data_IF_985752833987
#
_entry.id   IF_985752833987
#
_cell.length_a   1.000
_cell.length_b   1.000
_cell.length_c   1.000
_cell.angle_alpha   90.00
_cell.angle_beta   90.00
_cell.angle_gamma   90.00
#
_symmetry.space_group_name_H-M   'P 1'
#
loop_
_entity.id
_entity.type
_entity.pdbx_description
1 polymer ?
#
# COMPACT_ATOMS: atom_id res chain seq x y z
N UNK A 1 5.19 -52.51 7.28
CA UNK A 1 4.26 -51.98 6.04
C UNK A 1 2.72 -51.24 6.42
N UNK A 2 2.63 -50.07 6.92
CA UNK A 2 1.60 -49.62 6.97
C UNK A 2 1.40 -47.86 6.36
N UNK A 3 1.46 -48.07 5.12
CA UNK A 3 0.78 -46.56 4.59
C UNK A 3 -0.39 -46.05 5.10
N UNK A 4 -0.12 -44.39 5.72
CA UNK A 4 -0.88 -43.86 6.47
C UNK A 4 -1.21 -42.78 4.90
N UNK A 5 -2.41 -43.12 4.29
CA UNK A 5 -2.92 -41.99 3.09
C UNK A 5 -3.25 -40.91 4.21
N UNK A 6 -2.54 -39.80 3.63
CA UNK A 6 -3.26 -38.39 4.00
C UNK A 6 -4.02 -37.95 3.02
N UNK A 7 -5.65 -37.89 3.33
CA UNK A 7 -6.82 -37.26 2.60
C UNK A 7 -6.79 -35.56 2.21
N UNK A 8 -6.43 -35.42 1.47
CA UNK A 8 -6.67 -33.68 1.03
C UNK A 8 -8.29 -33.25 0.98
N UNK A 9 -8.35 -32.47 1.72
CA UNK A 9 -9.89 -32.19 2.22
C UNK A 9 -9.26 -30.91 1.27
N UNK A 10 -10.24 -30.55 -0.34
CA UNK A 10 -10.64 -29.62 -0.53
C UNK A 10 -11.75 -28.84 0.25
N UNK A 11 -11.69 -27.41 0.65
CA UNK A 11 -13.03 -27.35 1.04
C UNK A 11 -13.81 -26.43 -0.04
N UNK A 12 -14.70 -27.16 -0.84
CA UNK A 12 -15.54 -26.45 -1.60
C UNK A 12 -16.34 -25.60 -0.94
N UNK A 13 -15.65 -24.32 -0.73
CA UNK A 13 -16.68 -23.61 -0.04
C UNK A 13 -17.96 -22.89 -1.33
N UNK A 14 -19.00 -23.34 -1.08
CA UNK A 14 -20.59 -22.52 -1.91
C UNK A 14 -20.77 -21.62 -1.12
N UNK A 15 -20.85 -20.09 -2.04
CA UNK A 15 -20.98 -18.76 -1.99
C UNK A 15 -22.44 -19.05 -2.26
N UNK A 16 -23.51 -18.96 -0.98
CA UNK A 16 -24.20 -19.04 -0.90
C UNK A 16 -24.56 -17.49 -1.04
N UNK A 17 -24.99 -16.78 -1.75
CA UNK A 17 -25.25 -15.27 -1.77
C UNK A 17 -26.61 -14.87 -0.38
N UNK A 18 -26.09 -14.66 0.59
CA UNK A 18 -26.72 -14.39 1.88
C UNK A 18 -27.02 -12.71 1.51
N UNK A 19 -28.17 -12.02 2.02
CA UNK A 19 -28.45 -10.46 1.98
C UNK A 19 -27.69 -9.97 2.89
N UNK A 20 -26.76 -8.87 2.58
CA UNK A 20 -26.15 -8.46 3.28
C UNK A 20 -26.89 -7.50 4.42
N UNK A 21 -26.67 -8.11 5.63
CA UNK A 21 -27.85 -7.45 6.52
C UNK A 21 -26.56 -6.12 7.13
N UNK A 22 -27.48 -4.83 6.95
CA UNK A 22 -26.28 -3.78 7.36
C UNK A 22 -26.57 -3.95 8.80
N UNK A 23 -25.12 -3.71 8.61
CA UNK A 23 -24.67 -3.23 10.08
C UNK A 23 -25.08 -2.19 10.40
N UNK A 24 -25.89 -1.85 11.47
CA UNK A 24 -25.92 -0.40 12.22
C UNK A 24 -25.20 0.03 12.84
N UNK A 25 -24.01 1.03 12.60
CA UNK A 25 -23.12 1.47 13.58
C UNK A 25 -23.15 1.10 15.20
N UNK A 26 -22.85 0.22 15.92
CA UNK A 26 -22.92 0.16 17.38
C UNK A 26 -22.83 1.38 17.85
N UNK A 27 -24.20 2.01 18.92
CA UNK A 27 -24.02 3.12 19.61
C UNK A 27 -22.92 3.32 20.69
N UNK A 28 -21.86 3.56 20.36
CA UNK A 28 -20.38 3.69 21.17
C UNK A 28 -20.45 4.61 21.92
N UNK A 29 -20.12 4.96 23.10
CA UNK A 29 -19.97 5.62 24.11
C UNK A 29 -19.31 7.20 23.11
N UNK A 30 -19.35 7.81 23.54
CA UNK A 30 -18.43 9.26 22.86
C UNK A 30 -16.97 9.28 23.02
N UNK A 31 -16.89 8.83 21.50
CA UNK A 31 -15.30 8.54 21.03
C UNK A 31 -14.65 10.18 20.48
N UNK A 32 -13.71 9.87 21.00
CA UNK A 32 -13.10 10.91 20.79
C UNK A 32 -11.36 11.29 19.87
N UNK A 33 -11.37 11.94 19.48
CA UNK A 33 -9.70 12.02 18.71
C UNK A 33 -9.30 12.84 19.81
N UNK A 34 -7.85 11.86 20.22
CA UNK A 34 -6.95 12.45 21.39
C UNK A 34 -6.23 13.82 21.25
N UNK A 35 -6.24 14.37 22.34
CA UNK A 35 -5.40 15.44 22.32
C UNK A 35 -3.57 15.21 22.14
N UNK A 36 -2.61 15.26 21.09
CA UNK A 36 -1.41 15.52 21.27
C UNK A 36 -0.79 16.63 20.88
N UNK A 37 0.49 16.59 21.92
CA UNK A 37 0.91 18.15 22.02
C UNK A 37 2.04 17.00 21.97
N UNK A 38 3.12 18.21 21.21
CA UNK A 38 4.46 18.56 21.53
C UNK A 38 5.45 17.26 20.95
N UNK A 39 5.07 17.73 19.57
CA UNK A 39 5.66 16.37 19.03
C UNK A 39 7.32 16.21 18.91
N UNK A 40 7.78 14.84 19.60
CA UNK A 40 9.66 14.87 19.38
C UNK A 40 10.29 15.49 18.11
N UNK A 41 10.83 16.60 18.21
CA UNK A 41 11.60 17.23 17.40
C UNK A 41 12.25 16.38 16.58
N UNK A 42 12.66 16.36 15.59
CA UNK A 42 13.34 15.58 14.61
C UNK A 42 13.93 16.81 13.19
N UNK A 43 15.21 16.81 12.86
CA UNK A 43 15.49 17.65 11.76
C UNK A 43 15.50 16.57 10.90
N UNK A 44 14.93 17.33 9.57
CA UNK A 44 14.53 16.94 8.56
C UNK A 44 15.16 17.84 7.54
N UNK A 45 16.04 16.91 6.43
CA UNK A 45 16.72 17.41 5.51
C UNK A 45 16.00 18.51 4.70
N UNK A 46 16.30 19.73 4.12
CA UNK A 46 15.68 20.49 2.96
C UNK A 46 15.94 19.94 1.95
N UNK A 47 15.04 19.44 1.01
CA UNK A 47 15.07 19.60 -0.58
C UNK A 47 14.05 19.31 -0.96
N UNK A 48 13.97 19.27 -2.14
CA UNK A 48 12.39 19.46 -3.06
C UNK A 48 11.50 17.74 -2.47
N UNK A 49 12.44 16.93 -2.54
CA UNK A 49 11.70 15.23 -2.54
C UNK A 49 11.04 15.46 -1.09
N UNK A 50 11.65 16.02 0.10
CA UNK A 50 11.34 16.22 1.73
C UNK A 50 10.07 17.09 1.41
N UNK A 51 10.22 18.23 0.88
CA UNK A 51 9.17 19.17 1.08
C UNK A 51 7.77 18.81 -0.27
N UNK A 52 8.13 17.69 -0.88
CA UNK A 52 7.37 17.05 -1.73
C UNK A 52 6.42 15.73 -0.73
N UNK A 53 7.00 15.39 0.00
CA UNK A 53 6.81 13.91 0.61
C UNK A 53 6.20 14.62 1.77
N UNK A 54 6.07 15.61 2.43
CA UNK A 54 5.28 16.30 3.17
C UNK A 54 4.35 16.91 2.78
N UNK A 55 3.90 17.31 1.58
CA UNK A 55 2.98 18.10 1.33
C UNK A 55 1.94 16.90 0.59
N UNK A 56 2.39 15.92 0.21
CA UNK A 56 1.09 14.52 0.23
C UNK A 56 0.46 14.57 1.51
N UNK A 57 0.87 15.27 2.48
CA UNK A 57 -0.03 14.74 4.00
C UNK A 57 -0.43 13.24 4.50
N UNK A 58 -1.60 13.06 4.77
CA UNK A 58 -2.09 11.62 5.05
C UNK A 58 -2.93 11.29 3.91
N UNK A 59 -2.79 10.06 3.40
CA UNK A 59 -3.25 9.29 2.34
C UNK A 59 -4.04 8.21 2.71
N UNK A 60 -5.16 7.83 1.58
CA UNK A 60 -5.83 6.61 1.62
C UNK A 60 -5.59 5.90 0.05
N UNK A 61 -5.83 4.75 0.70
CA UNK A 61 -6.17 3.63 -0.17
C UNK A 61 -7.28 3.15 -0.98
N UNK A 62 -7.28 2.94 -2.22
CA UNK A 62 -8.35 2.47 -2.71
C UNK A 62 -8.37 1.20 -2.66
N UNK A 63 -8.06 0.21 -1.59
CA UNK A 63 -7.72 -1.22 -1.71
C UNK A 63 -9.26 -2.06 -1.84
N UNK A 64 -8.34 -3.37 -2.51
CA UNK A 64 -9.60 -4.20 -3.06
C UNK A 64 -10.41 -3.60 -4.17
N UNK A 65 -10.11 -2.99 -4.63
CA UNK A 65 -10.61 -2.35 -5.86
C UNK A 65 -9.76 -2.63 -7.44
N UNK A 66 -8.85 -2.21 -7.81
CA UNK A 66 -7.99 -2.51 -9.13
C UNK A 66 -6.60 -3.06 -8.92
N UNK A 67 -6.67 -3.67 -7.59
CA UNK A 67 -5.73 -4.78 -6.74
C UNK A 67 -6.58 -6.08 -7.01
N UNK A 68 -7.61 -5.96 -6.94
CA UNK A 68 -8.90 -7.23 -7.05
C UNK A 68 -8.28 -8.45 -8.05
N UNK A 69 -8.01 -9.69 -8.50
CA UNK A 69 -7.70 -10.96 -9.16
C UNK A 69 -8.83 -11.72 -8.70
N UNK A 70 -8.63 -12.50 -9.93
CA UNK A 70 -9.13 -13.80 -9.62
C UNK A 70 -8.40 -15.15 -10.61
N UNK A 71 -8.18 -16.11 -9.97
CA UNK A 71 -7.95 -17.31 -11.06
C UNK A 71 -8.64 -17.91 -12.27
N UNK A 72 -7.91 -18.34 -13.46
CA UNK A 72 -8.74 -18.49 -14.35
C UNK A 72 -9.46 -17.69 -15.71
N UNK A 73 -10.28 -18.18 -16.33
CA UNK A 73 -11.22 -17.09 -17.29
C UNK A 73 -11.56 -15.90 -16.94
N UNK A 74 -11.43 -14.63 -16.77
CA UNK A 74 -11.70 -13.76 -15.91
C UNK A 74 -13.23 -13.52 -16.48
N UNK A 75 -13.70 -13.66 -17.89
CA UNK A 75 -15.01 -13.36 -18.59
C UNK A 75 -14.97 -11.93 -19.06
N UNK A 76 -15.49 -11.13 -18.61
CA UNK A 76 -15.65 -9.84 -18.38
C UNK A 76 -14.44 -8.93 -17.35
N UNK A 77 -13.06 -8.68 -18.22
CA UNK A 77 -12.60 -7.86 -17.67
C UNK A 77 -12.45 -6.93 -16.29
N UNK A 78 -13.55 -5.91 -16.76
CA UNK A 78 -13.97 -5.15 -16.13
C UNK A 78 -15.12 -5.13 -14.86
N UNK A 79 -15.49 -6.60 -14.76
CA UNK A 79 -15.89 -6.89 -13.41
C UNK A 79 -15.12 -6.80 -11.97
N UNK A 80 -13.76 -7.04 -12.88
CA UNK A 80 -12.31 -7.28 -11.74
C UNK A 80 -12.54 -6.13 -10.51
N UNK A 81 -13.06 -4.73 -11.33
CA UNK A 81 -12.87 -3.69 -10.12
C UNK A 81 -13.79 -3.69 -9.23
N UNK A 82 -14.97 -4.97 -9.00
CA UNK A 82 -15.78 -4.64 -7.86
C UNK A 82 -15.75 -6.09 -7.35
N UNK A 83 -14.88 -6.96 -7.88
CA UNK A 83 -14.87 -8.15 -7.59
C UNK A 83 -14.83 -8.31 -6.17
N UNK A 84 -13.59 -8.16 -5.73
CA UNK A 84 -13.74 -8.05 -4.27
C UNK A 84 -14.65 -7.21 -3.02
N UNK A 85 -15.06 -5.84 -3.44
CA UNK A 85 -15.62 -4.71 -2.82
C UNK A 85 -16.74 -5.30 -3.10
N UNK A 86 -17.16 -5.33 -3.97
CA UNK A 86 -18.89 -5.47 -4.95
C UNK A 86 -19.21 -4.21 -5.26
N UNK A 87 -18.38 -3.07 -5.39
CA UNK A 87 -18.58 -1.48 -5.82
C UNK A 87 -17.51 -1.04 -6.28
N UNK A 88 -18.51 -0.67 -8.08
CA UNK A 88 -17.00 -0.17 -8.84
C UNK A 88 -17.05 1.36 -7.99
N UNK A 89 -15.55 2.11 -8.36
CA UNK A 89 -15.13 3.57 -8.42
C UNK A 89 -15.83 4.63 -8.77
N UNK A 90 -16.51 5.45 -8.13
CA UNK A 90 -17.02 6.47 -8.74
C UNK A 90 -16.39 7.66 -8.13
N UNK A 91 -16.65 9.12 -8.94
CA UNK A 91 -15.92 10.27 -8.63
C UNK A 91 -16.52 11.01 -7.46
N UNK A 92 -17.86 10.23 -7.19
CA UNK A 92 -18.20 10.89 -5.64
C UNK A 92 -17.73 10.63 -4.50
N UNK A 93 -16.99 8.88 -4.42
CA UNK A 93 -16.27 8.70 -3.95
C UNK A 93 -14.99 9.25 -3.30
N UNK A 94 -14.52 10.03 -4.62
CA UNK A 94 -13.30 10.61 -4.68
C UNK A 94 -13.31 11.86 -4.43
N UNK A 95 -14.37 12.23 -4.41
CA UNK A 95 -14.85 13.81 -3.69
C UNK A 95 -15.06 13.67 -2.68
N UNK A 96 -15.64 12.42 -1.86
CA UNK A 96 -15.67 12.13 -0.29
C UNK A 96 -14.41 12.13 0.65
N UNK A 97 -13.22 11.75 -0.77
CA UNK A 97 -12.00 11.88 0.41
C UNK A 97 -11.28 12.81 0.14
N UNK A 98 -11.06 13.57 -0.91
CA UNK A 98 -10.95 14.93 -0.91
C UNK A 98 -11.58 15.58 0.04
N UNK A 99 -13.06 15.56 0.13
CA UNK A 99 -13.82 16.74 1.16
C UNK A 99 -13.12 16.15 2.54
N UNK A 100 -13.05 14.83 3.22
CA UNK A 100 -12.77 14.58 4.34
C UNK A 100 -11.24 15.23 4.70
N UNK A 101 -10.42 15.85 3.78
CA UNK A 101 -9.30 16.61 3.88
C UNK A 101 -7.86 15.18 3.38
N UNK A 102 -7.91 14.47 2.62
CA UNK A 102 -6.97 13.78 2.52
C UNK A 102 -6.33 14.12 0.99
N UNK A 103 -4.95 14.25 0.93
CA UNK A 103 -4.10 14.72 0.01
C UNK A 103 -3.59 13.80 -1.04
N UNK A 104 -3.46 12.71 -0.88
CA UNK A 104 -2.97 11.57 -1.59
C UNK A 104 -4.18 10.38 -1.93
N UNK A 105 -4.20 9.53 -2.69
CA UNK A 105 -5.00 8.34 -2.75
C UNK A 105 -3.81 7.37 -3.35
N UNK A 106 -3.60 6.51 -2.79
CA UNK A 106 -2.92 5.39 -3.47
C UNK A 106 -3.76 4.50 -4.31
N UNK A 107 -3.48 3.92 -5.32
CA UNK A 107 -4.23 3.29 -6.60
C UNK A 107 -3.81 2.11 -6.85
N UNK A 108 -3.86 0.76 -5.50
CA UNK A 108 -3.21 -0.36 -6.22
C UNK A 108 -3.58 -1.00 -7.35
N UNK A 109 -3.23 -1.73 -7.86
CA UNK A 109 -3.36 -2.22 -9.37
C UNK A 109 -2.72 -3.52 -9.39
N UNK A 110 -3.38 -4.53 -10.17
CA UNK A 110 -3.22 -5.87 -10.15
C UNK A 110 -3.60 -5.73 -12.04
N UNK A 111 -1.97 -6.03 -12.28
CA UNK A 111 -2.18 -6.15 -14.34
C UNK A 111 -2.50 -7.53 -14.78
N UNK A 112 -2.08 -8.45 -14.06
CA UNK A 112 -1.86 -9.63 -14.68
C UNK A 112 -3.26 -10.50 -15.21
N UNK A 113 -4.29 -9.93 -15.03
CA UNK A 113 -5.43 -10.32 -15.12
C UNK A 113 -5.90 -9.46 -16.15
N UNK A 114 -5.02 -8.54 -16.87
CA UNK A 114 -5.40 -7.67 -17.91
C UNK A 114 -4.27 -7.14 -19.09
N UNK A 115 -3.34 -8.27 -18.92
CA UNK A 115 -2.39 -8.84 -20.12
C UNK A 115 -2.70 -10.13 -20.55
N UNK A 116 -1.87 -9.75 -22.19
CA UNK A 116 -2.09 -10.82 -23.07
C UNK A 116 -0.70 -11.32 -23.44
N UNK A 117 -0.29 -12.54 -23.65
CA UNK A 117 0.98 -13.51 -23.35
C UNK A 117 2.06 -12.40 -23.56
N UNK A 118 2.25 -10.76 -24.06
CA UNK A 118 3.65 -10.19 -24.82
C UNK A 118 3.50 -9.05 -23.31
N UNK A 119 2.61 -8.77 -22.69
CA UNK A 119 2.34 -8.47 -21.43
C UNK A 119 1.69 -7.18 -21.95
N UNK A 120 1.09 -7.14 -22.97
CA UNK A 120 0.73 -5.31 -23.14
C UNK A 120 -1.00 -5.21 -22.31
N UNK A 121 -0.95 -4.38 -22.08
CA UNK A 121 -2.58 -4.31 -21.31
C UNK A 121 -3.25 -3.62 -22.29
N UNK A 122 -4.82 -4.38 -21.35
CA UNK A 122 -5.59 -4.18 -22.00
C UNK A 122 -5.76 -2.54 -21.80
N UNK A 123 -6.49 -2.12 -23.35
CA UNK A 123 -6.84 -0.49 -23.08
C UNK A 123 -8.02 -0.17 -22.43
N UNK A 124 -9.08 -0.83 -22.35
CA UNK A 124 -10.08 -0.62 -21.23
C UNK A 124 -10.05 -0.71 -20.31
N UNK A 125 -9.05 -1.30 -19.69
CA UNK A 125 -8.53 -1.43 -18.10
C UNK A 125 -7.70 -0.44 -18.23
N UNK A 126 -6.84 0.10 -18.71
CA UNK A 126 -5.58 1.00 -18.78
C UNK A 126 -6.61 2.77 -18.65
N UNK A 127 -7.78 2.29 -19.38
CA UNK A 127 -8.49 3.76 -19.51
C UNK A 127 -9.40 4.09 -18.53
N UNK A 128 -9.64 3.05 -17.57
CA UNK A 128 -10.62 3.04 -16.63
C UNK A 128 -9.80 3.17 -15.36
N UNK A 129 -8.40 2.91 -15.09
CA UNK A 129 -7.32 3.08 -13.89
C UNK A 129 -7.36 5.15 -14.79
N UNK A 130 -6.89 5.18 -15.72
CA UNK A 130 -6.67 6.35 -16.02
C UNK A 130 -7.86 7.70 -15.66
N UNK A 131 -8.96 7.14 -15.71
CA UNK A 131 -10.29 7.73 -15.50
C UNK A 131 -10.07 7.79 -13.87
N UNK A 132 -9.81 7.03 -13.01
CA UNK A 132 -9.79 7.24 -11.72
C UNK A 132 -8.19 8.29 -11.18
N UNK A 133 -7.48 7.80 -12.13
CA UNK A 133 -6.26 8.48 -12.12
C UNK A 133 -6.29 10.28 -12.32
N UNK A 134 -7.00 10.35 -12.95
CA UNK A 134 -7.63 12.17 -13.40
C UNK A 134 -8.57 12.94 -12.49
N UNK A 135 -9.74 11.55 -11.76
CA UNK A 135 -10.14 12.35 -10.88
C UNK A 135 -9.80 12.56 -9.72
N UNK A 136 -8.45 12.03 -9.28
CA UNK A 136 -7.72 12.01 -7.98
C UNK A 136 -6.87 13.72 -8.10
N UNK A 137 -6.62 13.50 -9.65
CA UNK A 137 -5.59 14.76 -10.28
C UNK A 137 -6.48 15.66 -10.07
N UNK A 138 -7.04 15.91 -10.55
CA UNK A 138 -8.52 17.48 -11.07
C UNK A 138 -8.57 17.87 -9.59
N UNK A 139 -8.62 17.06 -8.30
CA UNK A 139 -8.51 17.34 -7.27
C UNK A 139 -7.68 18.46 -5.90
N UNK A 140 -6.73 18.21 -7.41
CA UNK A 140 -5.07 18.51 -6.75
C UNK A 140 -4.49 17.62 -5.79
N UNK A 141 -4.93 16.40 -5.43
CA UNK A 141 -4.44 15.37 -4.56
C UNK A 141 -2.90 14.41 -5.75
N UNK A 142 -2.20 14.08 -4.67
CA UNK A 142 -1.38 12.81 -5.09
C UNK A 142 -1.44 11.82 -5.21
N UNK A 143 -0.98 11.36 -6.30
CA UNK A 143 -1.78 9.97 -6.66
C UNK A 143 -0.41 9.14 -6.82
N UNK A 144 -0.86 7.59 -6.25
CA UNK A 144 0.24 6.67 -6.20
C UNK A 144 -0.19 5.56 -7.07
N UNK A 145 0.71 5.25 -7.96
CA UNK A 145 0.29 3.86 -8.73
C UNK A 145 1.14 3.29 -8.99
N UNK A 146 0.83 1.29 -9.03
CA UNK A 146 1.51 0.77 -8.68
C UNK A 146 1.51 -0.67 -9.46
N UNK A 147 2.33 -1.65 -9.47
CA UNK A 147 1.81 -3.14 -9.70
C UNK A 147 1.81 -3.98 -8.19
N UNK A 148 0.53 -4.68 -8.26
CA UNK A 148 -0.05 -4.99 -6.52
C UNK A 148 0.12 -6.41 -6.54
N UNK A 149 -0.87 -7.18 -6.83
CA UNK A 149 -0.52 -8.78 -6.27
C UNK A 149 -0.39 -9.32 -7.74
N UNK A 150 0.89 -9.25 -8.86
CA UNK A 150 1.18 -10.08 -9.26
C UNK A 150 2.19 -10.86 -9.20
N UNK A 151 2.22 -11.19 -7.88
CA UNK A 151 3.54 -12.26 -7.36
C UNK A 151 3.19 -13.56 -8.23
N UNK A 152 4.39 -14.23 -9.54
CA UNK A 152 4.27 -15.29 -9.73
C UNK A 152 4.97 -15.37 -10.77
N UNK A 153 5.57 -16.73 -11.34
CA UNK A 153 6.25 -16.91 -11.72
C UNK A 153 5.88 -16.83 -13.13
N UNK A 154 5.10 -16.56 -13.88
CA UNK A 154 4.34 -16.39 -15.01
C UNK A 154 4.59 -14.79 -15.17
N UNK A 155 4.87 -13.56 -13.93
CA UNK A 155 4.82 -12.25 -13.98
C UNK A 155 5.94 -11.98 -13.27
N UNK A 156 5.93 -11.62 -12.28
CA UNK A 156 7.59 -11.87 -11.42
C UNK A 156 7.28 -11.75 -10.08
N UNK A 157 8.41 -13.19 -9.71
CA UNK A 157 8.49 -13.28 -9.10
C UNK A 157 10.21 -13.39 -8.17
N UNK A 158 10.31 -12.97 -6.80
CA UNK A 158 12.24 -12.63 -7.04
C UNK A 158 13.10 -13.72 -6.91
N UNK A 159 13.12 -14.38 -7.61
CA UNK A 159 14.05 -15.48 -7.82
C UNK A 159 15.12 -15.83 -9.57
N UNK A 160 16.04 -16.10 -9.27
CA UNK A 160 17.24 -16.20 -10.07
C UNK A 160 16.10 -16.96 -11.55
N UNK A 161 15.58 -18.14 -10.85
CA UNK A 161 14.77 -18.79 -12.06
C UNK A 161 13.63 -18.40 -12.70
N UNK A 162 13.19 -17.06 -11.93
CA UNK A 162 12.30 -16.40 -12.32
C UNK A 162 12.52 -15.19 -13.13
N UNK A 163 13.80 -14.86 -12.58
CA UNK A 163 14.57 -13.46 -13.26
C UNK A 163 14.04 -12.83 -14.40
N UNK A 164 14.08 -13.84 -15.61
CA UNK A 164 14.45 -12.98 -17.08
C UNK A 164 12.82 -12.90 -17.11
N UNK A 165 11.57 -13.55 -16.76
CA UNK A 165 10.04 -12.91 -16.92
C UNK A 165 9.98 -11.94 -15.92
N UNK A 166 10.45 -12.07 -14.79
CA UNK A 166 10.28 -11.26 -13.95
C UNK A 166 10.58 -9.22 -14.54
N UNK A 167 12.09 -8.98 -15.55
CA UNK A 167 12.27 -8.32 -15.78
C UNK A 167 11.84 -7.64 -16.48
N UNK A 168 11.27 -8.83 -17.48
CA UNK A 168 10.19 -8.30 -18.98
C UNK A 168 9.28 -8.19 -18.67
N UNK A 169 8.09 -8.74 -17.49
CA UNK A 169 6.90 -8.20 -17.06
C UNK A 169 7.22 -6.55 -16.58
N UNK A 170 8.09 -6.29 -15.61
CA UNK A 170 7.96 -4.91 -15.21
C UNK A 170 8.64 -4.11 -15.67
N UNK A 171 9.43 -4.69 -16.93
CA UNK A 171 9.51 -3.43 -17.97
C UNK A 171 8.38 -3.29 -18.76
N UNK A 172 7.50 -4.27 -19.19
CA UNK A 172 6.71 -4.06 -20.27
C UNK A 172 5.66 -2.91 -19.51
N UNK A 173 5.34 -3.72 -18.01
CA UNK A 173 4.15 -2.64 -17.54
C UNK A 173 4.52 -1.35 -17.41
N UNK A 174 5.70 -1.33 -17.32
CA UNK A 174 5.91 0.51 -16.80
C UNK A 174 6.41 0.80 -18.12
N UNK A 175 7.14 0.68 -18.99
CA UNK A 175 7.07 1.25 -20.81
C UNK A 175 5.61 1.47 -20.63
N UNK A 176 4.61 0.77 -20.70
CA UNK A 176 3.07 1.27 -21.34
C UNK A 176 2.58 2.26 -20.58
N UNK A 177 2.83 1.87 -19.01
CA UNK A 177 1.95 2.92 -18.16
C UNK A 177 3.25 4.53 -18.54
N UNK A 178 4.58 4.58 -18.04
CA UNK A 178 5.54 5.49 -18.95
C UNK A 178 4.92 6.36 -19.86
N UNK A 179 4.19 5.53 -20.90
CA UNK A 179 4.01 6.21 -22.64
C UNK A 179 2.41 6.91 -21.91
N UNK A 180 1.83 6.12 -21.22
CA UNK A 180 0.23 6.80 -20.74
C UNK A 180 -0.06 7.72 -19.72
N UNK A 181 1.29 7.97 -18.71
CA UNK A 181 0.95 9.49 -18.35
C UNK A 181 2.00 9.71 -18.24
N UNK A 182 2.67 10.26 -19.39
CA UNK A 182 3.82 10.63 -19.40
C UNK A 182 3.61 12.40 -19.43
N UNK A 183 2.36 12.78 -19.75
CA UNK A 183 2.51 14.17 -19.67
C UNK A 183 1.80 14.72 -18.29
N UNK A 184 2.14 13.69 -17.35
CA UNK A 184 1.75 13.94 -15.87
C UNK A 184 2.45 14.47 -15.09
N UNK A 185 1.87 15.75 -14.53
CA UNK A 185 2.78 16.35 -13.02
C UNK A 185 3.53 15.48 -12.01
N UNK A 186 4.07 15.81 -11.17
CA UNK A 186 4.96 15.34 -10.10
C UNK A 186 4.21 14.22 -9.12
N UNK A 187 2.57 15.11 -9.32
CA UNK A 187 2.03 14.48 -8.13
C UNK A 187 1.14 12.98 -9.01
N UNK A 188 1.54 12.54 -10.27
CA UNK A 188 1.27 11.25 -9.96
C UNK A 188 2.90 10.51 -9.92
N UNK A 189 2.74 9.63 -8.63
CA UNK A 189 3.87 8.71 -8.36
C UNK A 189 3.89 7.78 -8.63
N UNK A 190 5.03 6.79 -9.89
CA UNK A 190 5.24 5.64 -9.46
C UNK A 190 5.65 4.95 -8.79
N UNK A 191 5.20 3.54 -8.24
CA UNK A 191 5.75 2.51 -7.17
C UNK A 191 5.95 1.23 -7.73
N UNK A 192 6.71 0.82 -7.35
CA UNK A 192 7.77 -0.28 -7.95
C UNK A 192 6.84 -1.53 -8.31
N UNK A 193 6.97 -1.86 -7.47
CA UNK A 193 5.88 -3.27 -6.76
C UNK A 193 5.06 -2.60 -5.36
N UNK A 194 4.36 -3.67 -5.00
CA UNK A 194 3.59 -3.52 -3.53
C UNK A 194 4.65 -4.11 -2.59
N UNK A 195 4.37 -5.52 -2.55
CA UNK A 195 5.02 -6.02 -1.02
C UNK A 195 5.98 -7.73 -2.02
N UNK A 196 7.04 -7.39 -3.02
CA UNK A 196 7.93 -8.05 -3.44
C UNK A 196 8.44 -9.07 -2.26
N UNK A 197 7.58 -10.78 -2.61
CA UNK A 197 8.35 -11.70 -1.94
C UNK A 197 8.27 -12.86 -2.15
N UNK A 198 8.84 -13.89 -1.88
CA UNK A 198 8.73 -14.93 -2.25
C UNK A 198 7.92 -16.45 -1.77
N UNK A 199 6.67 -15.48 -2.45
CA UNK A 199 4.72 -16.50 -2.38
C UNK A 199 4.79 -17.57 -1.83
N UNK A 200 4.44 -18.03 -1.31
CA UNK A 200 4.27 -19.55 -0.94
C UNK A 200 5.54 -20.48 -0.29
N UNK A 201 6.25 -20.14 0.29
CA UNK A 201 7.66 -20.35 1.21
C UNK A 201 7.45 -19.88 2.49
N UNK A 202 7.86 -20.88 3.42
CA UNK A 202 8.51 -20.83 4.57
C UNK A 202 8.84 -18.76 5.02
N UNK A 203 9.65 -18.28 4.21
CA UNK A 203 10.15 -17.13 4.20
C UNK A 203 9.39 -15.83 3.49
N UNK A 204 7.89 -16.25 3.37
CA UNK A 204 7.25 -15.09 1.89
C UNK A 204 7.54 -14.26 3.16
N UNK A 205 7.08 -13.79 4.30
CA UNK A 205 6.92 -12.69 5.40
C UNK A 205 8.19 -12.62 6.30
N UNK A 206 8.82 -13.02 6.13
CA UNK A 206 10.15 -13.70 7.31
C UNK A 206 11.35 -12.92 6.29
N UNK A 207 11.74 -11.90 6.27
CA UNK A 207 13.71 -12.19 5.52
C UNK A 207 14.47 -12.29 6.48
N UNK A 208 15.14 -13.05 6.14
CA UNK A 208 16.55 -13.99 6.97
C UNK A 208 17.83 -13.34 6.21
N UNK A 209 18.34 -12.83 6.76
CA UNK A 209 19.62 -12.03 6.23
C UNK A 209 20.95 -13.30 5.76
N UNK A 210 20.82 -14.39 6.21
CA UNK A 210 21.38 -15.89 6.85
C UNK A 210 20.83 -16.89 6.02
N UNK A 211 19.76 -16.58 4.89
CA UNK A 211 19.40 -17.47 4.28
C UNK A 211 19.61 -17.25 2.79
N UNK A 212 20.24 -18.45 1.95
CA UNK A 212 20.37 -18.01 0.98
C UNK A 212 18.69 -17.33 -0.27
N UNK A 213 17.95 -17.96 0.11
CA UNK A 213 16.91 -17.96 -0.49
C UNK A 213 16.03 -16.51 -0.42
N UNK A 214 16.78 -15.96 1.29
CA UNK A 214 16.04 -14.79 1.39
C UNK A 214 17.12 -13.45 0.50
N UNK A 215 17.84 -13.81 0.81
CA UNK A 215 19.71 -13.15 -0.36
C UNK A 215 19.40 -12.84 -1.53
N UNK A 216 19.01 -13.64 -2.06
CA UNK A 216 18.24 -14.19 -3.79
C UNK A 216 17.52 -13.06 -4.08
N UNK A 217 16.49 -13.27 -3.22
CA UNK A 217 14.93 -12.27 -3.37
C UNK A 217 15.05 -11.13 -3.13
N UNK A 218 16.19 -10.85 -2.15
CA UNK A 218 16.55 -9.49 -1.91
C UNK A 218 17.35 -8.75 -2.81
N UNK A 219 18.32 -9.52 -3.63
CA UNK A 219 19.23 -8.71 -5.04
C UNK A 219 18.17 -8.89 -5.92
N UNK A 220 17.26 -10.10 -6.18
CA UNK A 220 16.65 -10.01 -7.63
C UNK A 220 15.21 -8.65 -7.03
N UNK A 221 14.80 -8.59 -5.80
CA UNK A 221 14.17 -6.74 -5.76
C UNK A 221 14.75 -6.12 -5.95
N UNK A 222 16.08 -5.67 -5.73
CA UNK A 222 17.03 -4.80 -6.07
C UNK A 222 17.55 -4.27 -6.95
N UNK A 223 17.97 -5.34 -8.36
CA UNK A 223 17.48 -5.40 -9.77
C UNK A 223 16.39 -5.05 -10.55
N UNK A 224 15.19 -5.74 -9.63
CA UNK A 224 13.66 -5.04 -10.07
C UNK A 224 13.49 -3.72 -10.10
N UNK A 225 14.20 -3.65 -9.19
CA UNK A 225 13.81 -1.40 -9.09
C UNK A 225 14.65 -0.77 -10.05
N UNK A 226 15.83 -1.72 -9.69
CA UNK A 226 16.50 -0.65 -10.92
C UNK A 226 16.26 -0.86 -12.18
N UNK A 227 15.68 -1.72 -12.79
CA UNK A 227 15.20 -2.14 -14.47
C UNK A 227 13.86 -1.25 -14.66
N UNK A 228 13.03 -0.82 -13.31
CA UNK A 228 12.05 0.23 -13.33
C UNK A 228 12.12 1.36 -13.39
N UNK A 229 13.14 1.73 -12.74
CA UNK A 229 13.82 3.09 -12.57
C UNK A 229 13.99 3.47 -13.93
N UNK A 230 15.26 2.74 -14.62
CA UNK A 230 15.93 2.58 -15.96
C UNK A 230 14.57 2.91 -17.12
N UNK A 231 13.51 2.32 -17.13
CA UNK A 231 12.42 1.89 -17.71
C UNK A 231 11.65 3.32 -17.85
N UNK A 232 11.51 3.66 -16.66
CA UNK A 232 10.96 5.04 -16.68
C UNK A 232 11.51 6.43 -16.80
N UNK A 233 12.89 6.34 -16.31
CA UNK A 233 13.63 7.45 -17.05
C UNK A 233 13.75 7.43 -18.80
N UNK A 234 13.92 6.02 -19.20
CA UNK A 234 14.60 6.39 -20.33
C UNK A 234 13.11 6.66 -21.46
N UNK A 235 11.75 6.78 -20.91
CA UNK A 235 10.80 7.31 -21.29
C UNK A 235 10.82 8.80 -21.95
N UNK A 236 11.57 9.32 -20.94
CA UNK A 236 11.62 11.17 -20.96
C UNK A 236 10.67 11.87 -20.93
N UNK A 237 10.20 13.11 -21.28
CA UNK A 237 9.28 14.16 -20.55
C UNK A 237 8.91 14.23 -19.58
N UNK A 238 8.10 14.23 -18.75
CA UNK A 238 8.00 14.52 -17.59
C UNK A 238 8.14 13.47 -17.02
N UNK A 239 8.52 12.00 -17.41
CA UNK A 239 8.75 10.69 -16.60
C UNK A 239 10.62 11.04 -15.91
N UNK A 240 11.24 11.73 -17.02
CA UNK A 240 12.79 12.35 -16.48
C UNK A 240 13.00 12.70 -14.95
N UNK A 241 11.95 13.22 -14.79
CA UNK A 241 12.03 14.06 -13.32
C UNK A 241 10.78 13.63 -12.06
N UNK A 242 10.02 12.53 -12.53
CA UNK A 242 8.82 11.78 -12.05
C UNK A 242 9.49 11.31 -10.80
N UNK A 243 8.45 11.38 -9.25
CA UNK A 243 8.75 10.66 -8.49
C UNK A 243 8.62 9.24 -8.43
N UNK A 244 9.64 8.61 -7.83
CA UNK A 244 9.23 6.99 -8.48
C UNK A 244 9.91 6.34 -6.69
N UNK A 245 8.77 5.70 -6.57
CA UNK A 245 8.89 4.87 -4.75
C UNK A 245 9.41 3.16 -5.23
N UNK A 246 10.16 2.97 -4.65
CA UNK A 246 10.75 1.10 -4.55
C UNK A 246 10.24 0.74 -3.30
N UNK A 247 10.04 -0.62 -2.71
CA UNK A 247 10.10 -1.23 -1.64
C UNK A 247 11.72 -2.04 -1.78
N UNK A 248 11.63 -2.50 -0.48
CA UNK A 248 12.42 -3.43 -0.14
C UNK A 248 11.69 -4.62 -0.23
N UNK A 249 12.34 -5.79 0.51
CA UNK A 249 11.60 -7.26 0.93
C UNK A 249 9.87 -6.93 1.59
N UNK A 250 8.89 -7.49 1.40
CA UNK A 250 7.51 -7.25 1.69
C UNK A 250 7.41 -5.55 2.10
N UNK A 251 7.61 -4.15 1.26
CA UNK A 251 7.44 -3.48 1.46
C UNK A 251 8.06 -2.81 3.32
N UNK A 252 8.42 -4.43 3.99
CA UNK A 252 8.66 -3.78 5.58
C UNK A 252 9.90 -3.27 5.80
N UNK A 253 9.39 -2.44 7.01
CA UNK A 253 10.72 -1.72 7.59
C UNK A 253 11.75 -2.65 7.62
N UNK A 254 12.04 -4.25 8.48
CA UNK A 254 12.61 -5.26 7.83
C UNK A 254 13.27 -5.28 6.93
N UNK A 255 12.69 -5.37 5.89
CA UNK A 255 13.19 -5.57 4.30
C UNK A 255 14.48 -4.41 4.17
N UNK A 256 13.70 -3.00 4.76
CA UNK A 256 14.09 -2.14 3.89
C UNK A 256 15.42 -1.36 5.19
N UNK A 257 15.52 -1.68 6.26
CA UNK A 257 16.56 -1.77 7.13
C UNK A 257 17.52 -2.45 6.85
N UNK A 258 17.23 -3.96 6.77
CA UNK A 258 18.44 -5.05 5.53
C UNK A 258 19.52 -4.26 5.28
N UNK A 259 20.55 -4.99 5.41
CA UNK A 259 21.69 -4.93 4.86
C UNK A 259 22.00 -5.11 3.07
N UNK A 260 21.14 -6.13 2.98
CA UNK A 260 20.90 -6.29 1.63
C UNK A 260 19.96 -6.16 0.78
N UNK A 261 18.95 -4.49 1.45
CA UNK A 261 18.32 -3.31 0.38
C UNK A 261 19.39 -2.57 0.07
N UNK A 262 19.63 -2.69 -1.31
CA UNK A 262 20.09 -0.97 -1.72
C UNK A 262 19.28 -0.75 -2.48
N UNK A 263 19.03 0.97 -2.42
CA UNK A 263 18.29 2.22 -3.60
C UNK A 263 18.62 1.98 -4.72
N UNK A 264 17.46 2.11 -6.01
CA UNK A 264 18.46 2.14 -7.12
C UNK A 264 19.02 3.09 -7.65
N UNK A 265 20.24 2.92 -8.03
CA UNK A 265 20.35 4.21 -9.13
C UNK A 265 19.94 5.31 -10.04
N UNK A 266 19.52 6.41 -9.76
CA UNK A 266 18.80 7.33 -10.65
C UNK A 266 19.61 8.76 -11.05
N UNK A 267 18.79 8.89 -12.37
CA UNK A 267 19.69 10.22 -13.07
C UNK A 267 19.34 11.33 -12.77
N UNK A 268 17.82 10.87 -12.42
CA UNK A 268 17.17 12.45 -11.83
C UNK A 268 17.51 11.85 -10.15
N UNK A 269 18.00 13.76 -9.88
CA UNK A 269 18.45 13.94 -8.47
C UNK A 269 17.47 14.01 -7.19
N UNK A 270 16.93 13.20 -6.46
CA UNK A 270 16.71 13.41 -5.22
C UNK A 270 14.95 13.24 -5.49
N UNK A 271 14.96 11.86 -6.46
CA UNK A 271 13.73 11.83 -7.10
C UNK A 271 13.00 10.49 -6.76
N UNK A 272 14.29 9.15 -5.53
CA UNK A 272 13.46 8.19 -5.35
C UNK A 272 12.82 8.16 -3.77
N UNK A 273 11.87 7.22 -3.78
CA UNK A 273 11.17 7.84 -2.67
C UNK A 273 11.03 5.91 -2.11
N UNK A 274 11.21 5.83 -1.03
CA UNK A 274 11.43 4.35 0.15
C UNK A 274 9.85 4.31 0.13
N UNK A 275 9.10 3.27 -0.41
CA UNK A 275 7.96 2.63 -0.30
C UNK A 275 8.12 1.46 1.35
N UNK A 276 7.39 1.52 2.57
CA UNK A 276 6.94 0.86 3.49
C UNK A 276 5.43 0.62 3.74
N UNK A 277 5.58 -0.68 4.00
CA UNK A 277 4.27 -1.43 4.46
C UNK A 277 4.25 -1.73 6.05
N UNK A 278 3.70 -1.31 7.32
CA UNK A 278 3.69 -1.07 8.15
C UNK A 278 2.96 -1.13 9.27
N UNK A 279 1.66 -2.42 9.44
CA UNK A 279 1.30 -2.87 10.57
C UNK A 279 1.07 -3.09 11.86
N UNK A 280 1.79 -1.96 12.23
CA UNK A 280 2.86 -2.21 13.77
C UNK A 280 1.72 -1.72 15.12
N UNK A 281 1.47 -2.07 15.63
CA UNK A 281 2.25 -3.19 16.62
C UNK A 281 1.27 -4.16 15.48
N UNK A 282 1.98 -5.47 15.06
CA UNK A 282 1.24 -6.54 14.38
C UNK A 282 0.18 -7.16 15.53
N UNK A 283 -0.17 -7.30 16.43
CA UNK A 283 -0.86 -7.88 17.45
C UNK A 283 -2.33 -6.65 17.53
N UNK A 284 -2.07 -5.76 18.06
CA UNK A 284 -3.01 -4.99 17.18
C UNK A 284 -3.73 -4.38 16.03
N UNK A 285 -2.77 -4.04 15.02
CA UNK A 285 -2.76 -3.59 13.87
C UNK A 285 -3.82 -4.53 12.56
N UNK A 286 -3.09 -5.77 12.69
CA UNK A 286 -3.38 -7.00 11.71
C UNK A 286 -3.84 -8.50 12.50
N UNK A 287 -3.51 -8.82 13.60
CA UNK A 287 -3.58 -9.98 13.86
C UNK A 287 -5.63 -10.59 14.28
N UNK A 288 -5.85 -11.31 14.12
CA UNK A 288 -7.46 -11.45 13.87
C UNK A 288 -7.86 -11.52 15.46
N UNK A 289 -6.82 -12.71 16.29
CA UNK A 289 -7.31 -12.64 17.66
C UNK A 289 -6.37 -11.93 18.10
N UNK A 290 -5.73 -11.02 18.34
CA UNK A 290 -4.63 -10.03 18.96
C UNK A 290 -5.62 -9.05 19.71
N UNK A 291 -4.36 -8.29 20.21
CA UNK A 291 -4.97 -6.89 20.94
C UNK A 291 -6.07 -5.92 20.90
N UNK A 292 -6.75 -5.95 21.38
CA UNK A 292 -7.77 -4.88 20.47
C UNK A 292 -7.87 -3.54 21.27
N UNK A 293 -7.05 -3.24 22.15
CA UNK A 293 -6.77 -1.91 23.25
C UNK A 293 -5.91 -1.30 22.54
N UNK A 294 -5.91 0.08 22.23
CA UNK A 294 -4.14 1.08 21.93
C UNK A 294 -4.77 2.43 22.63
N UNK A 295 -3.61 3.05 23.66
CA UNK A 295 -3.52 4.12 24.29
C UNK A 295 -2.20 4.92 23.61
N UNK A 296 -2.44 6.29 23.73
CA UNK A 296 -1.45 6.98 23.30
C UNK A 296 -0.55 7.30 24.00
N UNK A 297 -0.26 6.84 25.19
CA UNK A 297 0.86 7.39 26.50
C UNK A 297 1.56 6.16 26.02
N UNK A 298 2.86 6.67 26.23
CA UNK A 298 4.04 5.73 26.61
C UNK A 298 3.66 4.37 26.89
N UNK A 299 4.14 3.37 26.25
CA UNK A 299 4.20 2.02 26.41
C UNK A 299 4.74 1.34 25.34
N UNK A 300 4.41 -0.11 25.90
CA UNK A 300 4.60 -0.88 24.56
C UNK A 300 4.72 -1.09 23.41
N UNK A 301 2.95 -0.58 22.90
CA UNK A 301 2.64 -0.69 21.57
C UNK A 301 3.64 0.45 21.38
N UNK A 302 3.61 2.22 21.64
CA UNK A 302 3.72 3.26 21.12
C UNK A 302 5.43 3.33 21.19
N UNK A 303 6.11 2.12 21.26
CA UNK A 303 7.29 2.62 22.08
C UNK A 303 7.74 1.87 20.54
N UNK A 304 6.93 0.55 19.99
CA UNK A 304 7.19 -0.25 18.38
C UNK A 304 7.01 0.58 17.60
N UNK A 305 6.08 1.36 17.37
CA UNK A 305 5.65 2.15 16.66
C UNK A 305 6.96 3.09 16.34
N UNK A 306 7.47 3.80 17.58
CA UNK A 306 8.50 4.72 17.31
C UNK A 306 9.43 4.12 16.99
N UNK A 307 10.14 2.69 17.57
CA UNK A 307 11.33 2.00 17.50
C UNK A 307 11.93 1.87 15.81
N UNK A 308 10.37 1.41 15.08
CA UNK A 308 10.60 1.41 14.09
C UNK A 308 10.23 2.64 12.81
N UNK A 309 9.60 3.33 13.43
CA UNK A 309 10.33 4.71 12.93
C UNK A 309 11.38 5.87 12.91
N UNK A 310 12.16 5.49 14.38
CA UNK A 310 13.60 5.91 14.44
C UNK A 310 14.37 5.10 13.43
N UNK A 311 14.06 3.78 13.14
CA UNK A 311 15.13 3.57 12.36
C UNK A 311 14.83 3.72 11.23
N UNK A 312 14.09 3.88 10.77
CA UNK A 312 13.83 4.43 9.08
C UNK A 312 14.17 5.88 8.86
N UNK A 313 13.91 6.97 10.07
CA UNK A 313 14.60 8.16 10.25
C UNK A 313 16.35 8.21 10.35
N UNK A 314 16.74 7.44 11.03
CA UNK A 314 18.14 7.45 11.17
C UNK A 314 19.10 6.52 9.85
N UNK A 315 18.16 6.05 9.48
CA UNK A 315 18.84 5.41 7.98
C UNK A 315 18.64 6.35 6.42
N UNK A 316 17.05 6.16 6.83
CA UNK A 316 16.76 6.95 5.57
C UNK A 316 16.71 8.28 5.23
N UNK A 317 15.73 8.91 6.16
CA UNK A 317 15.26 10.53 6.21
C UNK A 317 16.60 11.46 6.73
N UNK A 318 17.03 11.50 7.85
CA UNK A 318 18.34 11.98 8.15
C UNK A 318 19.54 12.48 6.99
N UNK A 319 19.63 11.11 5.88
CA UNK A 319 20.45 11.11 5.05
C UNK A 319 20.38 11.26 3.62
N UNK A 320 18.40 12.19 3.86
CA UNK A 320 18.25 13.33 2.11
C UNK A 320 17.02 12.12 1.88
N UNK A 321 16.80 10.67 2.29
CA UNK A 321 16.20 9.83 1.27
C UNK A 321 14.08 9.98 1.99
N UNK A 322 13.64 10.21 1.26
CA UNK A 322 12.34 10.76 1.77
C UNK A 322 11.14 9.15 1.93
N UNK A 323 10.64 8.88 2.68
CA UNK A 323 9.75 7.43 3.20
C UNK A 323 8.67 7.81 3.49
N UNK A 324 7.78 7.48 2.65
CA UNK A 324 6.09 7.14 2.08
C UNK A 324 5.93 5.76 3.04
N UNK A 325 4.87 5.45 4.08
CA UNK A 325 4.33 4.55 4.45
C UNK A 325 3.10 4.33 3.60
N UNK A 326 2.98 3.49 2.18
CA UNK A 326 2.18 3.26 1.41
C UNK A 326 1.12 2.55 2.08
N UNK A 327 0.99 1.72 3.08
CA UNK A 327 0.03 0.50 4.10
C UNK A 327 0.07 1.32 5.62
N UNK A 328 -0.81 1.60 5.88
CA UNK A 328 -1.25 0.98 7.50
C UNK A 328 -2.20 1.20 7.85
N UNK A 329 -2.44 0.33 8.37
CA UNK A 329 -4.20 0.53 9.15
C UNK A 329 -4.48 -0.22 10.58
N UNK A 330 -5.82 -0.02 11.06
CA UNK A 330 -6.09 -1.26 12.42
C UNK A 330 -7.48 -1.79 12.08
N UNK A 331 -7.52 -3.36 12.01
CA UNK A 331 -8.70 -3.91 11.85
C UNK A 331 -9.48 -3.68 12.99
N UNK A 332 -11.05 -3.64 12.62
CA UNK A 332 -11.94 -3.65 13.21
C UNK A 332 -11.88 -5.22 14.04
N UNK A 333 -12.45 -4.93 14.92
CA UNK A 333 -12.45 -6.30 16.10
C UNK A 333 -13.45 -6.53 16.96
N UNK A 334 -14.52 -5.51 16.73
CA UNK A 334 -15.71 -5.33 17.14
C UNK A 334 -15.46 -4.91 18.34
N UNK A 335 -15.98 -3.15 18.60
CA UNK A 335 -15.79 -2.18 19.78
C UNK A 335 -14.79 -2.07 20.06
N UNK A 336 -13.62 -1.96 19.28
CA UNK A 336 -12.53 -1.27 19.35
C UNK A 336 -12.59 0.05 18.87
N UNK A 337 -13.10 1.07 18.45
CA UNK A 337 -13.42 2.08 17.99
C UNK A 337 -12.67 2.95 18.38
N UNK A 338 -12.70 3.26 19.52
CA UNK A 338 -11.67 4.28 20.63
C UNK A 338 -10.26 4.15 20.22
N UNK A 339 -9.83 2.66 20.17
CA UNK A 339 -8.45 2.24 19.95
C UNK A 339 -7.52 2.59 18.71
N UNK A 340 -9.04 2.54 17.59
CA UNK A 340 -8.64 2.52 16.50
C UNK A 340 -7.87 3.77 16.27
N UNK A 341 -9.37 4.98 17.04
CA UNK A 341 -8.97 6.38 16.65
C UNK A 341 -7.82 6.78 16.96
N UNK A 342 -7.58 6.54 18.72
CA UNK A 342 -6.04 6.59 19.35
C UNK A 342 -5.04 5.93 18.34
N UNK A 343 -4.43 5.21 17.82
CA UNK A 343 -4.00 4.02 17.05
C UNK A 343 -3.46 4.83 15.56
N UNK A 344 -4.91 5.50 15.47
CA UNK A 344 -4.59 6.47 13.80
C UNK A 344 -4.23 7.73 14.27
N UNK A 345 -4.52 8.71 15.29
CA UNK A 345 -3.85 10.27 16.11
C UNK A 345 -2.58 9.39 15.83
N UNK A 346 -1.88 8.95 16.83
CA UNK A 346 -0.35 8.59 17.51
C UNK A 346 0.47 8.25 16.31
N UNK A 347 -0.24 7.13 15.24
CA UNK A 347 0.77 6.84 13.92
C UNK A 347 0.90 7.58 13.20
N UNK A 348 -0.07 9.05 12.82
CA UNK A 348 0.01 9.41 11.96
C UNK A 348 1.11 10.65 12.62
N UNK A 349 0.68 10.89 13.45
CA UNK A 349 1.60 12.32 14.62
C UNK A 349 3.26 11.52 14.53
N UNK A 350 2.70 10.15 15.08
CA UNK A 350 5.04 9.85 15.19
C UNK A 350 5.24 9.73 13.98
N UNK A 351 5.12 9.52 12.55
CA UNK A 351 5.54 9.63 11.52
C UNK A 351 5.76 11.17 10.86
N UNK A 352 4.48 11.82 10.87
CA UNK A 352 4.79 13.53 10.21
C UNK A 352 5.99 13.84 11.39
N UNK A 353 5.90 13.86 12.41
CA UNK A 353 7.18 14.15 13.60
C UNK A 353 8.47 13.78 12.84
N UNK A 354 8.84 12.99 12.12
CA UNK A 354 9.54 12.37 11.28
C UNK A 354 9.67 12.51 9.79
N UNK A 355 8.85 13.42 9.52
CA UNK A 355 8.56 14.03 7.89
C UNK A 355 7.95 12.39 7.25
N UNK A 356 7.31 11.64 7.55
CA UNK A 356 7.09 10.65 6.92
C UNK A 356 5.32 10.78 6.52
N UNK A 357 5.20 10.88 5.07
CA UNK A 357 3.73 10.19 4.94
C UNK A 357 3.28 9.09 5.03
N UNK A 358 1.98 9.21 5.32
CA UNK A 358 1.32 7.52 5.50
C UNK A 358 0.02 7.33 4.70
N UNK A 359 -0.64 6.51 4.11
CA UNK A 359 -1.91 5.90 3.52
C UNK A 359 -2.64 5.11 3.90
N UNK A 360 -3.71 5.52 4.75
CA UNK A 360 -4.42 4.63 5.33
C UNK A 360 -5.28 2.88 4.56
N UNK A 361 -4.77 1.89 4.67
CA UNK A 361 -5.39 0.78 4.21
C UNK A 361 -6.94 0.41 4.18
N UNK A 362 -7.72 1.05 3.02
CA UNK A 362 -8.80 0.85 3.36
C UNK A 362 -9.25 -0.09 2.13
N UNK A 363 -9.58 -1.34 2.41
CA UNK A 363 -10.12 -2.37 1.73
C UNK A 363 -11.51 -2.83 1.15
N UNK A 364 -12.57 -1.50 1.99
CA UNK A 364 -13.76 -1.40 1.60
C UNK A 364 -14.96 -2.47 2.77
N UNK A 365 -14.08 -3.57 3.32
CA UNK A 365 -14.67 -4.56 4.13
C UNK A 365 -15.04 -4.32 5.72
N UNK A 366 -15.99 -4.10 5.98
CA UNK A 366 -16.49 -3.80 7.23
C UNK A 366 -17.33 -5.52 7.94
N UNK A 367 -17.44 -6.20 7.37
CA UNK A 367 -17.73 -7.53 7.91
C UNK A 367 -17.74 -8.55 7.42
N UNK A 368 -17.81 -9.75 7.62
CA UNK A 368 -16.66 -10.88 7.67
C UNK A 368 -16.07 -11.48 8.23
N UNK A 369 -15.27 -12.43 7.40
CA UNK A 369 -14.23 -13.42 8.51
C UNK A 369 -12.61 -13.11 7.76
N UNK A 370 -12.92 -11.73 6.78
CA UNK A 370 -11.36 -11.22 6.54
C UNK A 370 -10.68 -9.89 7.23
N UNK A 371 -9.94 -9.50 6.25
CA UNK A 371 -9.33 -7.80 6.83
C UNK A 371 -10.70 -6.75 7.22
N UNK A 372 -11.06 -6.24 8.25
CA UNK A 372 -12.24 -5.48 8.40
C UNK A 372 -11.06 -3.91 8.45
N UNK A 373 -11.16 -3.19 7.46
CA UNK A 373 -10.10 -1.86 7.33
C UNK A 373 -10.91 -1.05 6.69
N UNK A 374 -11.89 -1.02 6.06
CA UNK A 374 -12.73 -0.08 5.59
C UNK A 374 -12.75 1.05 6.44
N UNK A 375 -12.74 2.21 5.87
CA UNK A 375 -13.84 3.63 6.45
C UNK A 375 -14.58 4.38 5.94
N UNK A 376 -14.36 3.98 4.24
CA UNK A 376 -15.54 4.62 3.61
C UNK A 376 -16.60 3.53 3.25
N UNK A 377 -18.05 4.22 3.03
CA UNK A 377 -18.76 3.41 2.65
C UNK A 377 -18.96 3.32 0.98
N UNK A 378 -18.38 3.12 0.28
CA UNK A 378 -18.24 2.93 -1.14
C UNK A 378 -19.46 3.10 -1.88
N UNK A 379 -20.71 2.51 -1.12
CA UNK A 379 -22.30 2.56 -2.01
C UNK A 379 -22.73 4.25 -1.84
N UNK A 380 -22.33 4.71 -0.75
CA UNK A 380 -23.11 6.05 -0.18
C UNK A 380 -21.51 7.36 -0.53
N UNK A 381 -20.92 7.14 -0.73
CA UNK A 381 -19.86 8.02 -0.76
C UNK A 381 -19.43 8.97 1.08
N UNK A 382 -19.66 8.20 1.68
CA UNK A 382 -19.81 8.59 3.32
C UNK A 382 -19.13 7.81 4.26
N UNK A 383 -18.66 8.22 4.67
CA UNK A 383 -17.68 7.37 6.14
C UNK A 383 -18.21 6.70 7.22
N UNK A 384 -17.93 5.19 7.46
CA UNK A 384 -18.21 4.78 8.87
C UNK A 384 -18.10 5.03 9.67
N UNK A 385 -16.73 5.74 9.80
CA UNK A 385 -15.42 6.07 11.39
C UNK A 385 -15.28 6.74 10.85
N UNK A 386 -16.49 8.25 11.24
CA UNK A 386 -15.60 9.50 10.71
C UNK A 386 -14.26 10.13 11.81
N UNK A 387 -14.55 9.42 13.23
CA UNK A 387 -13.53 9.88 14.20
C UNK A 387 -12.13 8.95 13.74
N UNK A 388 -11.66 8.16 12.92
CA UNK A 388 -10.55 7.75 12.60
C UNK A 388 -10.46 8.52 11.22
N UNK A 389 -11.30 9.19 10.51
CA UNK A 389 -10.89 9.81 9.71
C UNK A 389 -10.34 11.32 10.11
N UNK A 390 -11.24 11.87 10.94
CA UNK A 390 -10.47 13.14 11.69
C UNK A 390 -9.48 13.40 12.42
N UNK A 391 -8.81 11.80 13.00
CA UNK A 391 -7.38 11.08 13.64
C UNK A 391 -6.69 11.62 12.63
N UNK A 392 -6.79 10.84 11.37
CA UNK A 392 -6.32 10.75 10.42
C UNK A 392 -5.39 11.98 10.45
N UNK A 393 -6.54 12.86 9.59
CA UNK A 393 -6.42 14.19 8.84
C UNK A 393 -5.63 14.95 9.56
N UNK A 394 -6.29 15.55 10.92
CA UNK A 394 -5.61 16.32 12.09
C UNK A 394 -4.40 15.92 12.45
N UNK A 395 -3.73 14.63 12.28
CA UNK A 395 -1.99 14.44 12.60
C UNK A 395 -1.18 13.99 10.98
N UNK A 396 -1.87 13.68 10.32
CA UNK A 396 -1.21 13.27 9.15
C UNK A 396 -0.87 14.79 8.06
N UNK A 397 -1.85 15.69 8.09
CA UNK A 397 -1.97 16.67 7.10
C UNK A 397 -0.62 17.78 7.21
#
# INVERSE_FOLDING_TARGET
MNKRIIALLCALALMLALPVAQAEAAEGGDVAVPLLENPPAFEIPESDAMAFVRQMGVGWNLGNTFDAWRDGNVGDEMSIESYWCGVKTTEDMIEAVHEAGFSTVRVPVSWHNHVDADFNISQPWLDRVQQVVDWIIDRDMTVILNIHHDEGADYYYPSEACYETSERYIRRIWEQLSERFGEYGEKLIFEAMNEPRQKGTDWEWWLDENNENCREAADCINRLNQVFVDTVRASGGNNAERYLMVPGYTASPRGALSKLFALPIDTAKDRIILSIHAYTPYSFALEEGGVDSFKTATGPQTSEIGSFLNDLYRKYIANGVPVVIGEFGARDKGGNLQARVDYAAYYTFAARARGISCCWWDNGAVSGNGELFALLNRSKSSWYYPDIVEALVKYGA
#
